data_IF_506352429180
#
_entry.id   IF_506352429180
#
_cell.length_a   1.000
_cell.length_b   1.000
_cell.length_c   1.000
_cell.angle_alpha   90.00
_cell.angle_beta   90.00
_cell.angle_gamma   90.00
#
_symmetry.space_group_name_H-M   'P 1'
#
loop_
_entity.id
_entity.type
_entity.pdbx_description
1 polymer ?
#
# COMPACT_ATOMS: atom_id res chain seq x y z
N UNK A 1 24.23 -0.61 -10.00
CA UNK A 1 22.17 -0.01 -10.07
C UNK A 1 21.94 0.72 -9.35
N UNK A 2 21.67 1.87 -9.65
CA UNK A 2 21.41 3.28 -8.54
C UNK A 2 20.10 2.27 -7.40
N UNK A 3 20.41 2.04 -6.66
CA UNK A 3 18.90 1.64 -5.55
C UNK A 3 17.87 2.66 -5.68
N UNK A 4 16.54 2.72 -6.31
CA UNK A 4 16.36 3.30 -6.26
C UNK A 4 15.67 3.90 -4.51
N UNK A 5 16.09 4.63 -3.86
CA UNK A 5 15.82 5.34 -2.19
C UNK A 5 13.86 4.84 -2.63
N UNK A 6 13.70 3.96 -1.72
CA UNK A 6 12.06 3.40 -1.44
C UNK A 6 11.17 4.48 -0.97
N UNK A 7 10.29 5.01 -1.20
CA UNK A 7 9.27 6.19 -0.60
C UNK A 7 9.04 5.62 1.07
N UNK A 8 8.77 6.24 1.55
CA UNK A 8 8.93 6.02 3.76
C UNK A 8 7.43 5.81 3.08
N UNK A 9 6.23 5.92 2.46
CA UNK A 9 4.62 5.50 2.58
C UNK A 9 4.59 4.06 2.05
N UNK A 10 5.22 3.72 0.83
CA UNK A 10 5.58 2.38 0.31
C UNK A 10 6.22 1.71 1.14
N UNK A 11 7.63 1.70 1.87
CA UNK A 11 8.26 0.74 3.05
C UNK A 11 6.86 0.69 4.02
N UNK A 12 6.53 1.58 5.00
CA UNK A 12 5.69 1.52 5.62
C UNK A 12 4.91 0.55 5.16
N UNK A 13 4.12 0.59 3.73
CA UNK A 13 2.90 -0.15 3.34
C UNK A 13 2.96 -1.52 3.09
N UNK A 14 4.05 -1.90 3.14
CA UNK A 14 4.96 -3.47 2.62
C UNK A 14 5.66 -3.63 4.13
N UNK A 15 5.90 -3.15 4.82
CA UNK A 15 6.42 -3.46 6.74
C UNK A 15 4.85 -3.98 7.28
N UNK A 16 3.85 -3.42 7.39
CA UNK A 16 2.62 -3.55 7.52
C UNK A 16 2.03 -4.65 6.77
N UNK A 17 1.80 -4.78 5.54
CA UNK A 17 1.46 -6.08 4.63
C UNK A 17 2.47 -7.65 5.11
N UNK A 18 3.72 -7.17 5.46
CA UNK A 18 4.48 -8.34 5.65
C UNK A 18 4.45 -8.88 7.01
N UNK A 19 3.82 -7.52 8.48
CA UNK A 19 3.62 -8.22 9.43
C UNK A 19 2.21 -8.95 9.20
N UNK A 20 1.32 -8.60 8.41
CA UNK A 20 0.18 -8.89 8.71
C UNK A 20 0.29 -10.62 7.91
N UNK A 21 1.10 -10.89 7.20
CA UNK A 21 1.86 -11.70 6.76
C UNK A 21 2.23 -12.90 6.92
N UNK A 22 2.98 -12.17 8.38
CA UNK A 22 4.18 -13.51 9.40
C UNK A 22 2.44 -13.40 10.12
N UNK A 23 1.81 -12.64 10.54
CA UNK A 23 0.11 -13.80 11.22
C UNK A 23 -0.20 -14.48 10.40
N UNK A 24 -0.65 -14.42 9.23
CA UNK A 24 -1.48 -15.43 8.34
C UNK A 24 -0.19 -16.29 7.33
N UNK A 25 0.96 -16.54 7.81
CA UNK A 25 1.62 -17.16 7.17
C UNK A 25 1.59 -17.19 5.41
N UNK A 26 1.48 -15.94 4.95
CA UNK A 26 1.63 -15.80 3.70
C UNK A 26 3.07 -15.23 3.51
N UNK A 27 3.62 -15.02 1.97
CA UNK A 27 4.00 -14.52 1.95
C UNK A 27 5.10 -13.57 1.82
N UNK A 28 6.11 -12.94 2.08
CA UNK A 28 6.69 -12.02 2.45
C UNK A 28 7.17 -10.97 1.22
N UNK A 29 6.86 -9.62 0.52
CA UNK A 29 7.36 -8.58 0.05
C UNK A 29 8.69 -8.43 0.55
N UNK A 30 9.72 -8.46 -0.31
CA UNK A 30 10.98 -7.70 -0.35
C UNK A 30 10.67 -6.38 -0.75
N UNK A 31 11.20 -5.28 -0.15
CA UNK A 31 11.31 -4.09 -0.31
C UNK A 31 12.16 -3.95 -1.90
N UNK A 32 13.34 -4.05 -1.98
CA UNK A 32 14.24 -4.17 -2.86
C UNK A 32 14.46 -5.20 -4.38
N UNK A 33 13.23 -5.81 -4.29
CA UNK A 33 12.75 -6.68 -5.69
C UNK A 33 11.37 -7.01 -5.78
N UNK A 34 10.91 -6.22 -5.45
CA UNK A 34 9.33 -5.91 -6.23
C UNK A 34 9.14 -6.55 -7.20
N UNK A 35 8.07 -8.09 -7.39
CA UNK A 35 7.56 -8.24 -8.61
C UNK A 35 6.33 -7.68 -8.92
N UNK A 36 6.27 -7.87 -10.50
CA UNK A 36 4.48 -7.28 -10.43
C UNK A 36 3.66 -8.12 -9.63
N UNK A 37 3.49 -8.94 -8.97
CA UNK A 37 2.88 -10.00 -8.21
C UNK A 37 2.34 -9.07 -6.81
N UNK A 38 3.70 -9.15 -6.54
CA UNK A 38 3.82 -7.94 -5.36
C UNK A 38 3.36 -6.76 -5.49
N UNK A 39 3.65 -6.19 -6.51
CA UNK A 39 3.38 -4.67 -7.12
C UNK A 39 1.45 -5.19 -6.91
N UNK A 40 0.85 -5.68 -7.75
CA UNK A 40 -0.69 -5.55 -7.89
C UNK A 40 -1.38 -6.24 -6.42
N UNK A 41 -0.29 -7.09 -5.55
CA UNK A 41 -0.88 -7.49 -4.34
C UNK A 41 -0.94 -6.10 -3.15
N UNK A 42 0.15 -5.00 -3.19
CA UNK A 42 -0.02 -3.73 -2.79
C UNK A 42 -1.04 -3.05 -3.39
N UNK A 43 -1.44 -2.52 -4.17
CA UNK A 43 -1.81 -1.72 -5.16
C UNK A 43 -3.80 -2.74 -4.36
N UNK A 44 -3.84 -3.62 -4.63
CA UNK A 44 -5.04 -4.19 -4.13
C UNK A 44 -5.11 -4.30 -2.35
N UNK A 45 -4.12 -4.29 -1.19
CA UNK A 45 -4.26 -3.52 -0.20
C UNK A 45 -4.47 -2.65 -0.31
N UNK A 46 -3.94 -1.57 -0.91
CA UNK A 46 -4.34 -0.18 -0.94
C UNK A 46 -5.34 0.15 -1.30
N UNK A 47 -6.04 -0.44 -2.54
CA UNK A 47 -7.78 -0.20 -3.00
C UNK A 47 -8.34 -0.07 -1.92
N UNK A 48 -8.62 -1.65 -1.19
CA UNK A 48 -9.61 -2.29 -0.04
C UNK A 48 -9.08 -1.42 1.31
N UNK A 49 -7.58 -0.56 1.37
CA UNK A 49 -7.70 0.46 2.75
C UNK A 49 -8.13 1.89 1.99
N UNK A 50 -8.42 2.28 1.14
CA UNK A 50 -9.20 3.33 0.47
C UNK A 50 -10.93 3.61 0.37
N UNK A 51 -11.23 2.17 0.70
CA UNK A 51 -12.89 1.74 0.38
C UNK A 51 -13.04 2.92 1.56
N UNK A 52 -14.52 3.59 1.52
CA UNK A 52 -15.08 4.74 2.65
C UNK A 52 -14.96 3.51 4.15
N UNK A 53 -15.37 2.98 4.00
CA UNK A 53 -15.72 2.52 5.87
C UNK A 53 -14.24 1.69 6.26
N UNK A 54 -13.38 1.47 5.37
CA UNK A 54 -11.85 1.17 5.66
C UNK A 54 -11.02 2.75 5.70
N UNK A 55 -11.24 3.39 4.91
CA UNK A 55 -10.49 4.45 5.07
C UNK A 55 -11.05 5.78 6.54
N UNK A 56 -12.26 5.28 7.26
CA UNK A 56 -12.86 6.01 7.85
C UNK A 56 -12.74 5.28 9.25
N UNK A 57 -12.62 3.73 8.86
CA UNK A 57 -12.83 2.84 10.40
C UNK A 57 -13.51 2.77 10.73
N UNK A 58 -14.59 2.41 10.06
CA UNK A 58 -16.15 2.59 9.79
C UNK A 58 -17.12 3.71 10.85
N UNK A 59 -15.63 4.95 10.99
CA UNK A 59 -17.00 6.41 11.05
C UNK A 59 -15.74 6.52 12.56
N UNK A 60 -15.03 5.04 13.20
CA UNK A 60 -14.29 5.76 14.66
C UNK A 60 -13.43 6.51 14.56
N UNK A 61 -12.88 7.25 13.21
CA UNK A 61 -11.22 7.78 13.83
C UNK A 61 -12.07 9.19 12.94
N UNK A 62 -11.43 10.33 13.48
CA UNK A 62 -11.45 11.25 12.77
C UNK A 62 -11.43 11.73 11.67
N UNK A 63 -11.99 12.86 10.88
CA UNK A 63 -11.47 13.59 9.67
C UNK A 63 -9.74 13.61 9.52
N UNK A 64 -9.28 14.57 10.32
CA UNK A 64 -8.00 14.59 9.74
C UNK A 64 -7.49 13.20 10.06
N UNK A 65 -7.69 12.14 10.70
CA UNK A 65 -6.89 10.67 10.51
C UNK A 65 -7.03 10.31 9.38
N UNK A 66 -8.88 9.70 8.98
CA UNK A 66 -8.89 9.23 7.46
C UNK A 66 -7.96 10.23 6.42
N UNK A 67 -7.91 11.35 6.05
CA UNK A 67 -7.35 12.49 5.41
C UNK A 67 -5.72 12.12 5.71
N UNK A 68 -5.03 11.79 6.68
CA UNK A 68 -4.04 11.00 6.36
C UNK A 68 -3.04 9.97 6.06
N UNK A 69 -4.56 9.31 6.75
CA UNK A 69 -4.63 7.76 6.29
C UNK A 69 -4.73 7.81 4.59
N UNK A 70 -5.89 8.43 3.89
CA UNK A 70 -5.89 8.60 2.10
C UNK A 70 -4.36 9.10 1.78
N UNK A 71 -4.06 9.92 2.68
CA UNK A 71 -2.57 10.58 1.60
C UNK A 71 -1.60 9.46 1.78
N UNK A 72 -1.44 8.66 2.67
CA UNK A 72 -0.22 7.85 2.99
C UNK A 72 -0.02 6.51 1.71
N UNK A 73 -1.58 6.19 1.83
CA UNK A 73 -2.17 5.23 0.45
C UNK A 73 -2.06 5.82 -0.74
N UNK A 74 -2.33 6.93 -0.94
CA UNK A 74 -2.09 7.34 -2.30
C UNK A 74 -0.58 7.73 -2.48
N UNK A 75 0.29 7.95 -1.31
CA UNK A 75 1.75 8.64 -1.79
C UNK A 75 2.18 7.07 -1.77
N UNK A 76 1.72 6.09 -1.36
CA UNK A 76 2.56 4.80 -1.80
C UNK A 76 2.16 3.96 -2.99
N UNK A 77 0.69 4.63 -3.31
CA UNK A 77 0.60 3.93 -4.79
C UNK A 77 1.06 5.14 -6.00
N UNK A 78 1.19 5.78 -5.89
CA UNK A 78 2.02 6.56 -6.59
C UNK A 78 3.18 6.47 -6.80
N UNK A 79 4.26 5.61 -5.73
CA UNK A 79 5.75 5.64 -5.67
C UNK A 79 5.74 4.05 -6.11
N UNK A 80 4.97 3.23 -6.09
CA UNK A 80 4.42 2.06 -6.77
C UNK A 80 4.73 2.11 -8.44
N UNK A 81 3.85 3.08 -8.83
CA UNK A 81 3.49 3.20 -10.01
C UNK A 81 5.00 4.40 -10.70
N UNK A 82 5.51 5.16 -10.02
CA UNK A 82 6.72 5.75 -9.89
C UNK A 82 8.14 4.71 -10.51
N UNK A 83 7.72 3.16 -10.08
CA UNK A 83 8.62 2.43 -9.80
C UNK A 83 8.66 1.30 -11.39
N UNK A 84 7.19 1.58 -12.44
CA UNK A 84 6.88 1.51 -13.24
C UNK A 84 5.97 0.32 -13.05
N UNK A 85 4.89 0.19 -12.05
CA UNK A 85 3.95 -0.78 -11.97
C UNK A 85 2.78 -0.09 -12.25
N UNK A 86 1.92 -0.54 -12.90
CA UNK A 86 0.38 -0.19 -13.25
C UNK A 86 -0.81 -0.91 -12.15
N UNK A 87 -1.48 -0.14 -11.81
CA UNK A 87 -3.13 -0.96 -10.93
C UNK A 87 -3.59 -1.92 -12.08
N UNK A 88 -4.15 -3.12 -11.31
CA UNK A 88 -4.92 -3.90 -12.55
C UNK A 88 -6.16 -3.61 -11.68
N UNK A 89 -7.62 -3.71 -12.13
CA UNK A 89 -8.91 -4.08 -11.03
C UNK A 89 -8.77 -3.04 -10.01
N UNK A 90 -8.54 -2.01 -9.97
CA UNK A 90 -8.45 -1.02 -8.80
C UNK A 90 -9.49 0.03 -9.15
N UNK A 91 -10.13 0.48 -8.23
CA UNK A 91 -11.61 1.02 -8.52
C UNK A 91 -11.14 2.52 -7.66
N UNK A 92 -10.54 2.63 -6.72
CA UNK A 92 -10.06 3.59 -5.46
C UNK A 92 -8.98 4.47 -6.03
N UNK A 93 -7.55 3.83 -6.63
CA UNK A 93 -6.61 4.53 -6.82
C UNK A 93 -6.55 4.89 -8.54
#
# INVERSE_FOLDING_TARGET
MPMRTLNKALKGQIEHMNFMSTIFKKPLIDPDTITDADAQRIFQDIDCGLSPENLHCDGEISRSAAQAKYRNYMSAAKALCDLGFEPVDCYEI
#
